data_IF_830556470682
#
_entry.id   IF_830556470682
#
_cell.length_a   1.000
_cell.length_b   1.000
_cell.length_c   1.000
_cell.angle_alpha   90.00
_cell.angle_beta   90.00
_cell.angle_gamma   90.00
#
_symmetry.space_group_name_H-M   'P 1'
#
loop_
_entity.id
_entity.type
_entity.pdbx_description
1 polymer ?
#
# COMPACT_ATOMS: atom_id res chain seq x y z
N UNK A 1 15.39 -19.57 -15.48
CA UNK A 1 16.52 -18.67 -14.09
C UNK A 1 16.17 -18.47 -13.21
N UNK A 2 16.21 -19.63 -11.92
CA UNK A 2 15.14 -19.33 -10.45
C UNK A 2 16.51 -18.10 -10.30
N UNK A 3 16.01 -16.72 -10.53
CA UNK A 3 16.76 -15.51 -9.66
C UNK A 3 16.67 -16.11 -8.27
N UNK A 4 17.48 -16.29 -7.11
CA UNK A 4 17.70 -16.69 -6.00
C UNK A 4 16.95 -15.39 -4.61
N UNK A 5 16.05 -15.34 -4.67
CA UNK A 5 14.87 -14.67 -3.78
C UNK A 5 16.15 -14.55 -2.38
N UNK A 6 16.40 -13.44 -2.24
CA UNK A 6 17.21 -13.16 -0.72
C UNK A 6 16.15 -12.05 -0.42
N UNK A 7 16.09 -12.18 1.09
CA UNK A 7 15.22 -11.36 1.87
C UNK A 7 16.20 -10.06 2.36
N UNK A 8 15.24 -8.96 2.33
CA UNK A 8 16.02 -7.77 2.93
C UNK A 8 14.64 -7.48 3.99
N UNK A 9 15.32 -7.21 4.88
CA UNK A 9 14.60 -6.16 5.71
C UNK A 9 13.86 -4.59 5.53
N UNK A 10 12.84 -4.32 5.99
CA UNK A 10 12.73 -2.70 5.44
C UNK A 10 12.97 -2.01 6.07
N UNK A 11 13.45 -0.77 5.31
CA UNK A 11 14.46 0.20 6.06
C UNK A 11 13.58 1.14 6.90
N UNK A 12 14.06 1.43 8.11
CA UNK A 12 13.28 2.53 9.13
C UNK A 12 14.05 4.10 8.53
N UNK A 13 12.96 4.90 7.77
CA UNK A 13 13.23 5.79 7.18
C UNK A 13 13.29 6.93 8.07
N UNK A 14 13.99 8.48 8.21
CA UNK A 14 13.16 9.71 8.60
C UNK A 14 12.81 10.43 7.52
N UNK A 15 12.11 11.53 7.96
CA UNK A 15 10.86 12.19 7.09
C UNK A 15 11.83 13.19 5.72
N UNK A 16 13.03 13.14 6.00
CA UNK A 16 13.92 13.69 5.61
C UNK A 16 14.36 12.99 3.89
N UNK A 17 14.12 11.53 4.10
CA UNK A 17 14.79 10.62 3.29
C UNK A 17 13.32 9.92 2.67
N UNK A 18 12.59 9.96 3.06
CA UNK A 18 11.18 9.71 2.73
C UNK A 18 10.90 10.97 1.56
N UNK A 19 11.28 12.27 1.44
CA UNK A 19 11.33 13.45 0.74
C UNK A 19 12.43 13.33 -0.55
N UNK A 20 13.19 13.01 0.14
CA UNK A 20 14.20 12.53 -0.98
C UNK A 20 14.08 11.47 -1.50
N UNK A 21 13.42 10.80 -1.52
CA UNK A 21 13.48 9.36 -2.14
C UNK A 21 11.94 9.25 -3.15
N UNK A 22 11.38 10.72 -2.63
CA UNK A 22 9.91 11.04 -3.48
C UNK A 22 10.83 11.91 -4.54
N UNK A 23 11.11 13.01 -4.12
CA UNK A 23 12.47 13.67 -5.25
C UNK A 23 12.59 13.21 -6.18
N UNK A 24 13.24 12.24 -5.69
CA UNK A 24 14.34 11.15 -6.83
C UNK A 24 13.75 10.35 -8.06
N UNK A 25 12.34 9.97 -7.26
CA UNK A 25 11.32 8.94 -8.08
C UNK A 25 12.00 7.92 -8.80
N UNK A 26 12.94 7.13 -7.78
CA UNK A 26 13.60 6.25 -8.55
C UNK A 26 12.84 4.77 -8.54
N UNK A 27 12.32 4.09 -9.68
CA UNK A 27 11.57 3.48 -9.28
C UNK A 27 11.62 2.08 -8.40
N UNK A 28 12.95 1.77 -7.98
CA UNK A 28 13.29 0.70 -7.26
C UNK A 28 13.27 0.97 -5.72
N UNK A 29 13.85 2.66 -5.19
CA UNK A 29 13.21 3.20 -4.18
C UNK A 29 11.97 3.10 -3.44
N UNK A 30 10.74 3.57 -4.69
CA UNK A 30 9.49 3.46 -4.84
C UNK A 30 8.53 2.30 -4.54
N UNK A 31 9.43 1.54 -5.03
CA UNK A 31 8.68 -0.14 -5.33
C UNK A 31 9.04 -0.22 -3.30
N UNK A 32 9.89 0.04 -3.09
CA UNK A 32 10.10 -0.61 -1.27
C UNK A 32 9.57 0.54 -0.59
N UNK A 33 9.50 2.05 -0.75
CA UNK A 33 9.10 2.83 0.38
C UNK A 33 7.54 3.24 0.53
N UNK A 34 6.47 2.29 -0.12
CA UNK A 34 5.42 2.32 0.65
C UNK A 34 5.44 1.57 1.66
N UNK A 35 6.09 0.13 2.11
CA UNK A 35 5.87 -0.90 2.49
C UNK A 35 7.02 -0.63 3.81
N UNK A 36 8.20 0.21 3.30
CA UNK A 36 9.14 0.94 4.48
C UNK A 36 8.42 1.90 5.67
N UNK A 37 7.79 2.67 4.96
CA UNK A 37 6.65 3.81 5.86
C UNK A 37 5.52 3.27 6.35
N UNK A 38 4.44 1.98 5.99
CA UNK A 38 3.41 1.45 6.62
C UNK A 38 3.68 0.88 7.79
N UNK A 39 5.03 0.20 7.99
CA UNK A 39 5.56 -1.02 8.88
C UNK A 39 6.34 0.15 9.92
N UNK A 40 7.27 0.86 9.66
CA UNK A 40 8.00 1.52 10.81
C UNK A 40 7.54 3.00 11.24
N UNK A 41 6.96 3.91 10.44
CA UNK A 41 6.80 4.99 10.71
C UNK A 41 5.97 5.43 12.07
N UNK A 42 5.80 6.26 12.95
CA UNK A 42 5.23 6.24 13.97
C UNK A 42 4.13 7.01 13.62
N UNK A 43 3.90 8.01 12.69
CA UNK A 43 2.62 8.96 12.42
C UNK A 43 2.09 7.93 11.12
N UNK A 44 1.36 7.36 11.59
CA UNK A 44 -0.08 6.41 10.60
C UNK A 44 -0.16 7.14 9.63
N UNK A 45 -0.60 8.52 9.65
CA UNK A 45 -1.72 9.49 8.49
C UNK A 45 -0.75 10.07 7.81
N UNK A 46 0.47 10.01 8.57
CA UNK A 46 1.58 10.97 7.70
C UNK A 46 2.16 9.16 6.21
N UNK A 47 2.39 8.11 6.93
CA UNK A 47 2.42 6.71 6.20
C UNK A 47 1.45 6.91 4.91
N UNK A 48 0.06 7.33 5.56
CA UNK A 48 -0.87 6.62 4.71
C UNK A 48 -0.79 7.53 3.45
N UNK A 49 -0.33 8.82 3.82
CA UNK A 49 -0.40 10.21 2.91
C UNK A 49 0.73 9.94 1.83
N UNK A 50 1.94 9.39 2.06
CA UNK A 50 2.55 8.68 1.34
C UNK A 50 2.05 7.59 0.47
N UNK A 51 1.47 6.61 0.83
CA UNK A 51 0.91 5.74 0.07
C UNK A 51 -0.04 6.39 -1.25
N UNK A 52 -0.83 6.79 -0.22
CA UNK A 52 -2.11 7.96 -1.19
C UNK A 52 -1.32 8.75 -2.55
N UNK A 53 -0.21 9.22 -2.61
CA UNK A 53 0.98 10.10 -3.42
C UNK A 53 1.08 8.88 -4.08
N UNK A 54 1.70 7.52 -4.03
CA UNK A 54 2.56 7.00 -4.58
C UNK A 54 1.46 6.11 -5.47
N UNK A 55 -0.05 5.65 -5.00
CA UNK A 55 -1.08 5.66 -5.56
C UNK A 55 -1.43 6.20 -6.69
N UNK A 56 -0.79 7.43 -7.19
CA UNK A 56 -0.76 7.74 -8.47
C UNK A 56 0.21 7.78 -9.47
N UNK A 57 1.18 7.08 -9.17
CA UNK A 57 2.64 7.04 -9.62
C UNK A 57 2.08 6.12 -10.98
N UNK A 58 2.62 6.18 -12.24
CA UNK A 58 2.73 5.67 -13.49
C UNK A 58 2.95 4.21 -13.41
N UNK A 59 3.95 3.29 -12.90
CA UNK A 59 4.29 2.04 -12.45
C UNK A 59 3.02 1.57 -11.85
N UNK A 60 2.65 0.68 -12.43
CA UNK A 60 1.08 -0.31 -11.93
C UNK A 60 1.78 -0.97 -10.78
N UNK A 61 3.42 -1.44 -10.44
CA UNK A 61 4.00 -2.00 -9.38
C UNK A 61 3.75 -1.38 -7.86
N UNK A 62 4.22 0.04 -8.41
CA UNK A 62 4.36 0.79 -7.63
C UNK A 62 2.96 1.38 -6.77
N UNK A 63 2.12 1.69 -7.76
CA UNK A 63 0.61 1.43 -7.15
C UNK A 63 0.06 0.48 -6.13
N UNK A 64 0.28 -0.53 -6.71
CA UNK A 64 0.18 -1.72 -5.94
C UNK A 64 0.54 -1.90 -4.47
N UNK A 65 1.89 -1.66 -4.73
CA UNK A 65 2.93 -1.55 -3.39
C UNK A 65 2.20 -0.22 -2.01
N UNK A 66 1.23 0.49 -2.97
CA UNK A 66 0.30 1.84 -1.92
C UNK A 66 -0.64 0.62 -1.74
N UNK A 67 -1.25 -0.05 -2.46
CA UNK A 67 -1.95 -0.51 -1.53
C UNK A 67 -1.72 -1.43 -0.62
N UNK A 68 -0.83 -2.22 -0.70
CA UNK A 68 0.13 -2.88 0.15
C UNK A 68 0.32 -2.34 1.70
N UNK A 69 0.41 -1.20 1.61
CA UNK A 69 0.88 -0.30 2.36
C UNK A 69 -0.37 0.27 3.38
N UNK A 70 -1.01 0.49 2.63
CA UNK A 70 -2.30 0.71 3.51
C UNK A 70 -3.20 -0.73 3.82
N UNK A 71 -2.88 -2.20 3.68
CA UNK A 71 -2.78 -3.50 4.41
C UNK A 71 -2.07 -3.49 5.62
N UNK A 72 -0.66 -2.56 5.48
CA UNK A 72 0.51 -3.00 6.90
C UNK A 72 -0.13 -1.88 7.97
N UNK A 73 -0.55 -0.58 7.12
CA UNK A 73 -0.56 0.42 8.59
C UNK A 73 -2.49 -0.40 8.81
N UNK A 74 -3.01 -0.64 8.39
CA UNK A 74 -4.27 -1.38 8.66
C UNK A 74 -3.50 -2.39 10.14
N UNK A 75 -3.17 -3.18 9.57
CA UNK A 75 -2.76 -4.48 10.81
C UNK A 75 -1.81 -3.96 12.01
N UNK A 76 -0.73 -2.71 11.77
CA UNK A 76 0.16 -2.89 12.91
C UNK A 76 -0.32 -1.44 13.33
N UNK A 77 -1.27 -0.49 13.03
CA UNK A 77 -1.90 0.60 13.69
C UNK A 77 -3.54 0.53 13.81
N UNK A 78 -3.98 -0.17 13.06
CA UNK A 78 -5.53 -0.32 13.48
C UNK A 78 -6.11 0.74 12.81
N UNK A 79 -5.68 1.47 12.15
CA UNK A 79 -6.17 3.03 11.42
C UNK A 79 -6.09 3.52 10.43
N UNK A 80 -6.69 3.78 9.10
CA UNK A 80 -7.05 4.81 7.97
C UNK A 80 -8.12 5.49 7.69
N UNK A 81 -8.08 6.57 7.11
CA UNK A 81 -9.19 6.91 6.97
C UNK A 81 -9.36 6.38 5.08
N UNK A 82 -10.78 5.92 5.77
CA UNK A 82 -11.80 5.39 4.73
C UNK A 82 -11.89 5.87 3.64
N UNK A 83 -12.26 7.52 3.92
CA UNK A 83 -12.77 8.05 2.35
C UNK A 83 -11.38 8.63 1.66
N UNK A 84 -10.21 8.02 2.36
CA UNK A 84 -9.33 8.40 1.44
C UNK A 84 -8.23 7.05 0.80
N UNK A 85 -8.70 6.14 1.49
CA UNK A 85 -8.17 5.26 1.09
C UNK A 85 -9.36 3.77 0.26
N UNK A 86 -9.97 4.03 0.66
CA UNK A 86 -11.40 3.35 -0.23
C UNK A 86 -11.51 3.69 -1.79
N UNK A 87 -11.43 4.72 -2.21
CA UNK A 87 -11.53 5.19 -3.94
C UNK A 87 -9.94 4.61 -4.25
N UNK A 88 -8.80 5.10 -3.55
CA UNK A 88 -7.64 4.43 -3.82
C UNK A 88 -7.64 3.27 -4.73
N UNK A 89 -8.31 2.12 -3.44
CA UNK A 89 -8.34 0.33 -3.24
C UNK A 89 -8.96 0.06 -4.58
N UNK A 90 -10.04 0.60 -4.56
CA UNK A 90 -11.44 0.14 -5.61
C UNK A 90 -10.71 0.45 -6.45
N UNK A 91 -10.32 1.74 -6.76
CA UNK A 91 -9.41 2.27 -8.62
C UNK A 91 -8.57 0.72 -8.60
N UNK A 92 -7.72 0.54 -7.97
CA UNK A 92 -6.75 -0.39 -8.29
C UNK A 92 -7.12 -1.71 -8.48
N UNK A 93 -8.51 -1.83 -7.72
CA UNK A 93 -9.16 -2.81 -7.76
C UNK A 93 -9.04 -3.50 -9.60
N UNK A 94 -9.84 -2.30 -10.05
CA UNK A 94 -10.24 -2.11 -11.14
C UNK A 94 -9.35 -2.48 -12.41
N UNK A 95 -8.13 -1.36 -12.17
CA UNK A 95 -7.87 -1.19 -13.25
C UNK A 95 -6.29 -1.60 -13.14
N UNK A 96 -5.69 -2.29 -11.77
CA UNK A 96 -4.33 -3.27 -11.99
C UNK A 96 -4.39 -4.75 -11.49
N UNK A 97 -4.81 -5.27 -13.45
CA UNK A 97 -4.42 -6.42 -13.57
C UNK A 97 -3.47 -7.04 -13.50
N UNK A 98 -2.13 -6.61 -13.68
CA UNK A 98 -0.62 -7.08 -13.69
C UNK A 98 -0.50 -7.61 -12.17
N UNK A 99 -1.11 -6.50 -11.33
CA UNK A 99 -0.65 -7.01 -9.48
C UNK A 99 -1.83 -7.03 -8.75
N UNK A 100 -3.17 -7.48 -9.67
CA UNK A 100 -4.75 -7.81 -8.66
C UNK A 100 -4.68 -8.71 -7.72
N UNK A 101 -3.27 -9.85 -7.69
CA UNK A 101 -3.54 -10.74 -6.67
C UNK A 101 -2.77 -9.64 -5.01
N UNK A 102 -2.49 -8.98 -5.25
CA UNK A 102 -1.62 -8.10 -4.05
C UNK A 102 -2.37 -6.89 -3.75
N UNK A 103 -3.39 -6.88 -4.83
CA UNK A 103 -4.64 -5.60 -4.12
C UNK A 103 -5.55 -6.60 -3.61
N UNK A 104 -5.98 -7.71 -4.02
CA UNK A 104 -6.63 -8.65 -3.28
C UNK A 104 -6.33 -8.87 -1.90
N UNK A 105 -5.18 -9.08 -1.83
CA UNK A 105 -4.60 -10.08 -0.23
C UNK A 105 -4.83 -8.58 0.22
N UNK A 106 -4.57 -7.37 0.11
CA UNK A 106 -4.24 -6.09 0.52
C UNK A 106 -5.73 -5.72 1.19
N UNK A 107 -6.88 -6.01 0.39
CA UNK A 107 -8.26 -6.02 0.66
C UNK A 107 -8.60 -6.67 2.04
N UNK A 108 -8.31 -8.00 1.66
CA UNK A 108 -8.67 -9.11 3.04
C UNK A 108 -7.61 -8.52 4.20
N UNK A 109 -6.63 -7.64 4.16
CA UNK A 109 -5.85 -7.53 5.18
C UNK A 109 -6.80 -6.51 5.97
N UNK A 110 -7.04 -5.29 4.75
CA UNK A 110 -8.03 -4.25 5.43
C UNK A 110 -9.00 -4.61 5.89
N UNK A 111 -10.05 -5.16 5.33
CA UNK A 111 -11.43 -6.00 5.75
C UNK A 111 -11.37 -6.69 7.27
N UNK A 112 -10.17 -7.29 7.16
CA UNK A 112 -10.11 -8.11 8.47
C UNK A 112 -9.06 -7.15 9.92
N UNK A 113 -8.51 -6.37 9.52
CA UNK A 113 -8.15 -5.38 10.62
C UNK A 113 -9.24 -4.32 10.97
N UNK A 114 -9.70 -3.68 10.01
CA UNK A 114 -10.40 -2.47 10.37
C UNK A 114 -12.07 -2.89 10.05
N UNK A 115 -12.43 -4.01 9.84
CA UNK A 115 -14.00 -4.22 9.50
C UNK A 115 -14.74 -3.65 8.82
N UNK A 116 -13.45 -3.22 7.62
CA UNK A 116 -14.43 -2.55 6.36
C UNK A 116 -14.71 -3.83 5.91
N UNK A 117 -15.64 -3.28 4.47
CA UNK A 117 -16.32 -4.20 3.62
C UNK A 117 -15.70 -3.44 2.04
N UNK A 118 -14.14 -3.41 1.76
CA UNK A 118 -14.10 -3.42 0.24
C UNK A 118 -13.92 -4.58 -0.43
N UNK A 119 -14.19 -4.66 -1.69
CA UNK A 119 -13.86 -4.93 -2.85
C UNK A 119 -14.95 -6.47 -2.66
N UNK A 120 -15.22 -6.55 -1.53
CA UNK A 120 -16.83 -7.64 -1.51
C UNK A 120 -17.74 -7.34 -2.29
N UNK A 121 -18.38 -7.51 -3.29
CA UNK A 121 -19.76 -7.35 -3.68
C UNK A 121 -20.81 -7.96 -2.63
N UNK A 122 -21.85 -6.72 -2.66
CA UNK A 122 -22.99 -6.86 -1.91
C UNK A 122 -23.62 -8.13 -2.46
N UNK A 123 -23.10 -8.72 -2.36
CA UNK A 123 -23.85 -10.75 -3.07
C UNK A 123 -23.23 -11.40 -1.79
N UNK A 124 -23.51 -11.41 -0.96
CA UNK A 124 -23.66 -12.17 0.22
C UNK A 124 -24.92 -11.20 0.74
N UNK A 125 -26.12 -11.70 0.22
CA UNK A 125 -27.42 -11.44 0.79
C UNK A 125 -27.94 -11.12 -0.24
N UNK A 126 -28.81 -11.86 -1.25
CA UNK A 126 -30.04 -12.03 -2.03
C UNK A 126 -30.62 -13.19 -1.93
#
# INVERSE_FOLDING_TARGET
MDEKRIYKPLDVLSNDEIKEMLNRNQLDELLTLPLSVSENHTNWKFAQDICAQLSNHESPAVRANAVLGFAYIARTKGKLEKHIVKPIVLRELRENHQYNWRILDSIDDINMFLKWKLGKSATEGN
#
